data_IF_469013901001
#
_entry.id   IF_469013901001
#
_cell.length_a   1.000
_cell.length_b   1.000
_cell.length_c   1.000
_cell.angle_alpha   90.00
_cell.angle_beta   90.00
_cell.angle_gamma   90.00
#
_symmetry.space_group_name_H-M   'P 1'
#
loop_
_entity.id
_entity.type
_entity.pdbx_description
1 polymer ?
#
# COMPACT_ATOMS: atom_id res chain seq x y z
N UNK A 1 8.40 23.01 -13.29
CA UNK A 1 7.50 22.66 -14.59
C UNK A 1 8.49 23.16 -15.62
N UNK A 2 8.77 24.61 -15.64
CA UNK A 2 9.49 25.17 -16.66
C UNK A 2 10.59 24.84 -16.95
N UNK A 3 11.72 25.01 -15.78
CA UNK A 3 12.59 24.46 -16.03
C UNK A 3 13.30 23.11 -16.76
N UNK A 4 12.26 22.05 -15.77
CA UNK A 4 12.65 20.77 -16.50
C UNK A 4 12.28 20.27 -18.44
N UNK A 5 11.46 21.17 -18.55
CA UNK A 5 10.61 21.09 -20.11
C UNK A 5 11.48 21.57 -20.59
N UNK A 6 12.25 22.83 -20.57
CA UNK A 6 13.54 23.83 -21.11
C UNK A 6 14.69 22.93 -20.91
N UNK A 7 14.85 22.57 -20.10
CA UNK A 7 16.16 21.32 -19.87
C UNK A 7 16.47 19.83 -19.30
N UNK A 8 15.64 19.43 -20.23
CA UNK A 8 15.62 18.09 -19.92
C UNK A 8 16.49 16.83 -19.23
N UNK A 9 17.70 17.43 -20.41
CA UNK A 9 19.21 16.57 -20.18
C UNK A 9 20.00 17.44 -19.06
N UNK A 10 19.27 18.37 -18.33
CA UNK A 10 20.77 18.52 -16.87
C UNK A 10 20.05 17.76 -16.42
N UNK A 11 21.52 17.35 -15.72
CA UNK A 11 21.39 15.95 -14.59
C UNK A 11 20.56 17.29 -13.09
N UNK A 12 21.46 18.11 -13.21
CA UNK A 12 21.33 19.08 -11.98
C UNK A 12 19.58 19.57 -11.57
N UNK A 13 18.94 20.00 -12.75
CA UNK A 13 17.84 20.25 -12.95
C UNK A 13 16.93 19.15 -13.08
N UNK A 14 17.07 18.01 -13.41
CA UNK A 14 16.39 16.62 -13.41
C UNK A 14 16.27 16.13 -12.57
N UNK A 15 17.79 16.09 -11.24
CA UNK A 15 18.25 15.95 -10.12
C UNK A 15 17.12 16.76 -9.24
N UNK A 16 17.25 18.12 -9.12
CA UNK A 16 16.15 18.88 -7.93
C UNK A 16 14.92 18.71 -8.46
N UNK A 17 14.72 18.53 -9.62
CA UNK A 17 13.10 17.81 -10.40
C UNK A 17 12.07 16.55 -9.47
N UNK A 18 13.60 15.53 -9.52
CA UNK A 18 13.39 14.22 -9.12
C UNK A 18 13.31 13.90 -7.35
N UNK A 19 14.02 14.76 -6.51
CA UNK A 19 13.84 14.64 -5.37
C UNK A 19 12.80 15.80 -5.08
N UNK A 20 11.88 16.33 -5.70
CA UNK A 20 10.76 16.86 -5.61
C UNK A 20 9.38 15.98 -5.65
N UNK A 21 9.87 14.92 -6.90
CA UNK A 21 8.66 13.99 -7.24
C UNK A 21 8.85 12.83 -6.12
N UNK A 22 9.94 12.37 -5.57
CA UNK A 22 10.04 11.62 -4.59
C UNK A 22 9.45 12.00 -3.15
N UNK A 23 9.36 13.69 -2.53
CA UNK A 23 8.69 13.83 -2.03
C UNK A 23 6.97 13.76 -1.76
N UNK A 24 6.27 13.97 -3.38
CA UNK A 24 5.25 13.74 -3.85
C UNK A 24 5.03 12.25 -3.86
N UNK A 25 5.58 11.06 -3.20
CA UNK A 25 5.35 10.02 -3.92
C UNK A 25 5.55 9.50 -5.25
N UNK A 26 5.89 10.74 -6.34
CA UNK A 26 5.82 10.38 -7.48
C UNK A 26 6.80 9.43 -7.87
N UNK A 27 6.97 8.20 -7.42
CA UNK A 27 8.10 7.77 -8.39
C UNK A 27 8.21 7.44 -9.58
N UNK A 28 7.04 6.77 -10.20
CA UNK A 28 7.81 6.22 -12.06
C UNK A 28 7.43 7.30 -12.31
N UNK A 29 6.88 8.42 -12.32
CA UNK A 29 7.36 9.85 -13.05
C UNK A 29 8.96 10.36 -12.58
N UNK A 30 9.53 10.07 -11.76
CA UNK A 30 10.86 10.56 -11.24
C UNK A 30 11.72 9.73 -11.92
N UNK A 31 11.25 8.33 -12.39
CA UNK A 31 11.92 7.05 -13.06
C UNK A 31 12.32 7.60 -14.34
N UNK A 32 10.65 8.01 -15.17
CA UNK A 32 10.91 8.50 -16.45
C UNK A 32 11.39 10.16 -16.64
N UNK A 33 11.90 10.68 -15.59
CA UNK A 33 12.62 11.80 -15.94
C UNK A 33 13.89 11.45 -16.07
N UNK A 34 14.85 10.57 -14.89
CA UNK A 34 16.35 9.89 -14.82
C UNK A 34 16.47 9.58 -16.00
N UNK A 35 15.54 8.49 -16.93
CA UNK A 35 15.70 7.72 -18.05
C UNK A 35 15.88 8.42 -19.13
N UNK A 36 15.73 9.67 -19.07
CA UNK A 36 15.81 10.84 -20.13
C UNK A 36 16.95 11.43 -20.16
N UNK A 37 18.01 10.90 -18.69
CA UNK A 37 19.62 11.49 -19.24
C UNK A 37 20.68 10.94 -20.38
N UNK A 38 21.52 11.33 -20.30
CA UNK A 38 22.47 10.69 -21.03
C UNK A 38 23.24 9.50 -20.26
N UNK A 39 23.43 8.19 -20.60
CA UNK A 39 24.34 7.49 -19.97
C UNK A 39 25.40 7.69 -18.76
N UNK A 40 25.97 8.33 -19.05
CA UNK A 40 27.27 8.70 -18.87
C UNK A 40 26.94 9.66 -16.84
N UNK A 41 25.64 10.06 -17.00
CA UNK A 41 24.83 10.98 -16.04
C UNK A 41 24.43 9.98 -14.73
N UNK A 42 24.33 8.73 -15.19
CA UNK A 42 23.24 7.69 -14.69
C UNK A 42 24.39 7.32 -13.79
N UNK A 43 25.86 6.82 -13.75
CA UNK A 43 26.53 7.13 -13.08
C UNK A 43 26.97 7.29 -11.87
N UNK A 44 26.56 8.64 -12.25
CA UNK A 44 27.49 9.78 -11.08
C UNK A 44 26.15 9.17 -9.71
N UNK A 45 27.17 8.89 -8.61
CA UNK A 45 26.96 8.65 -7.38
C UNK A 45 25.09 9.52 -6.82
N UNK A 46 25.34 10.46 -6.89
CA UNK A 46 24.31 11.77 -6.42
C UNK A 46 22.70 11.54 -7.57
N UNK A 47 23.00 10.82 -8.47
CA UNK A 47 22.38 10.68 -9.76
C UNK A 47 21.70 9.08 -9.01
N UNK A 48 22.44 7.82 -9.25
CA UNK A 48 22.19 6.69 -9.22
C UNK A 48 21.81 6.37 -7.95
N UNK A 49 22.27 6.88 -6.48
CA UNK A 49 21.25 6.83 -5.35
C UNK A 49 19.78 7.22 -5.65
N UNK A 50 19.64 7.86 -6.31
CA UNK A 50 18.21 8.88 -5.80
C UNK A 50 17.54 7.70 -6.46
N UNK A 51 17.75 7.96 -8.12
CA UNK A 51 17.27 6.54 -9.05
C UNK A 51 17.18 5.36 -8.41
N UNK A 52 17.79 4.64 -7.58
CA UNK A 52 18.16 3.13 -7.13
C UNK A 52 16.90 3.21 -6.08
N UNK A 53 16.90 4.16 -5.25
CA UNK A 53 15.76 5.04 -4.29
C UNK A 53 14.01 4.18 -5.13
N UNK A 54 13.92 5.41 -5.79
CA UNK A 54 12.88 5.50 -6.65
C UNK A 54 12.49 4.04 -7.29
N UNK A 55 13.56 3.08 -7.84
CA UNK A 55 13.27 1.78 -8.41
C UNK A 55 12.72 0.96 -7.27
N UNK A 56 14.05 0.96 -6.47
CA UNK A 56 13.09 0.19 -5.16
C UNK A 56 11.76 0.34 -4.52
N UNK A 57 11.46 1.42 -4.60
CA UNK A 57 10.20 1.90 -4.43
C UNK A 57 8.95 1.67 -4.93
N UNK A 58 9.23 1.27 -6.31
CA UNK A 58 8.37 0.63 -7.49
C UNK A 58 8.92 -0.53 -7.70
N UNK A 59 8.91 -1.36 -6.67
CA UNK A 59 9.53 -2.94 -6.53
C UNK A 59 10.38 -3.42 -7.83
N UNK A 60 11.24 -2.54 -8.13
CA UNK A 60 11.98 -3.10 -8.92
C UNK A 60 13.33 -2.98 -8.59
N UNK A 61 13.52 -4.32 -7.71
CA UNK A 61 14.66 -4.53 -6.96
C UNK A 61 16.16 -4.89 -7.79
N UNK A 62 15.99 -5.48 -8.62
CA UNK A 62 17.12 -5.38 -9.52
C UNK A 62 17.97 -4.31 -10.32
N UNK A 63 16.71 -3.88 -10.86
CA UNK A 63 16.68 -2.33 -11.73
C UNK A 63 18.04 -1.78 -10.64
N UNK A 64 17.14 -1.47 -9.04
CA UNK A 64 17.85 -0.81 -8.34
C UNK A 64 19.37 -1.19 -7.87
N UNK A 65 19.43 -2.20 -7.86
CA UNK A 65 20.85 -2.95 -7.65
C UNK A 65 21.80 -2.69 -8.66
N UNK A 66 21.21 -2.83 -10.20
CA UNK A 66 21.79 -2.90 -11.08
C UNK A 66 22.67 -1.27 -11.21
N UNK A 67 21.69 -0.42 -10.27
CA UNK A 67 21.81 1.29 -11.07
C UNK A 67 23.06 1.51 -10.00
N UNK A 68 23.31 0.95 -8.34
CA UNK A 68 23.92 0.80 -7.46
C UNK A 68 25.30 0.45 -8.15
N UNK A 69 25.22 -0.39 -8.56
CA UNK A 69 26.55 -1.19 -9.25
C UNK A 69 27.65 -0.45 -10.00
N UNK A 70 26.78 0.58 -11.15
CA UNK A 70 27.49 1.05 -11.99
C UNK A 70 27.95 2.59 -11.29
N UNK A 71 27.45 2.93 -9.67
CA UNK A 71 27.80 3.78 -10.08
C UNK A 71 29.94 4.07 -9.99
N UNK A 72 30.45 4.80 -10.34
CA UNK A 72 31.84 5.21 -10.57
C UNK A 72 32.92 4.91 -9.68
N UNK A 73 33.28 4.04 -10.46
CA UNK A 73 34.58 3.84 -9.13
C UNK A 73 35.48 4.43 -8.47
N UNK A 74 35.79 5.10 -9.11
CA UNK A 74 36.54 6.78 -8.58
C UNK A 74 35.78 7.70 -7.63
N UNK A 75 34.65 7.57 -7.31
CA UNK A 75 33.76 8.20 -6.80
C UNK A 75 33.24 7.63 -5.53
N UNK A 76 33.51 5.84 -5.20
CA UNK A 76 33.36 4.98 -4.37
C UNK A 76 34.80 5.23 -3.89
N UNK A 77 35.94 5.31 -4.14
CA UNK A 77 36.83 4.79 -3.83
C UNK A 77 37.74 6.27 -3.18
N UNK A 78 36.98 7.58 -3.41
CA UNK A 78 37.78 8.62 -3.06
C UNK A 78 36.65 9.02 -1.99
N UNK A 79 35.57 8.33 -1.91
CA UNK A 79 34.58 8.70 -0.39
C UNK A 79 33.96 7.58 0.18
N UNK A 80 34.72 7.20 1.34
CA UNK A 80 34.52 5.86 2.42
C UNK A 80 33.05 6.07 2.97
N UNK A 81 32.58 7.38 3.20
CA UNK A 81 31.01 7.75 3.60
C UNK A 81 29.94 6.92 2.30
N UNK A 82 29.98 7.55 1.00
CA UNK A 82 29.79 7.11 0.20
C UNK A 82 29.60 5.59 -0.18
N UNK A 83 30.85 5.35 0.11
CA UNK A 83 31.10 3.44 -0.71
C UNK A 83 30.26 2.72 0.89
N UNK A 84 30.41 3.45 1.99
CA UNK A 84 29.43 2.54 2.95
C UNK A 84 27.89 2.40 2.70
N UNK A 85 27.60 3.56 2.52
CA UNK A 85 26.13 3.71 2.15
C UNK A 85 25.82 3.01 0.99
N UNK A 86 26.30 2.86 -0.18
CA UNK A 86 25.63 2.08 -1.04
C UNK A 86 26.02 0.74 -0.96
N UNK A 87 26.45 0.04 -0.38
CA UNK A 87 27.39 -1.33 0.36
C UNK A 87 26.04 -1.26 0.95
N UNK A 88 25.59 -0.56 2.06
CA UNK A 88 24.42 -0.86 3.10
C UNK A 88 23.48 -0.95 2.49
N UNK A 89 23.00 -0.01 1.22
CA UNK A 89 21.80 -0.03 0.30
C UNK A 89 21.83 -1.75 -0.88
N UNK A 90 22.72 -2.19 -1.03
CA UNK A 90 23.25 -3.19 -2.52
C UNK A 90 22.81 -4.39 -1.57
N UNK A 91 23.07 -4.25 0.33
CA UNK A 91 22.49 -5.45 1.04
C UNK A 91 20.87 -5.80 1.40
N UNK A 92 20.84 -4.58 1.61
CA UNK A 92 19.48 -4.45 1.86
C UNK A 92 18.46 -4.92 0.77
N UNK A 93 18.97 -4.60 -0.58
CA UNK A 93 18.23 -4.30 -1.93
C UNK A 93 17.98 -5.66 -2.15
N UNK A 94 19.67 -6.66 -2.31
CA UNK A 94 19.86 -7.67 -2.33
C UNK A 94 18.92 -8.75 -1.76
N UNK A 95 18.74 -8.26 -0.49
CA UNK A 95 17.79 -9.15 1.01
C UNK A 95 16.12 -9.08 -0.27
N UNK A 96 15.88 -7.96 0.18
CA UNK A 96 13.97 -8.33 -0.53
C UNK A 96 14.04 -8.30 -2.32
N UNK A 97 15.11 -8.18 -2.82
CA UNK A 97 15.10 -9.07 -4.43
C UNK A 97 14.85 -10.60 -4.26
N UNK A 98 15.71 -11.54 -3.31
CA UNK A 98 15.24 -12.34 -2.79
C UNK A 98 14.07 -12.93 -2.65
N UNK A 99 13.48 -12.04 -1.84
CA UNK A 99 12.34 -12.34 -1.38
C UNK A 99 10.82 -12.18 -2.06
N UNK A 100 11.15 -11.02 -3.16
CA UNK A 100 10.48 -10.63 -4.10
C UNK A 100 10.23 -11.79 -4.88
N UNK A 101 11.79 -12.46 -5.01
CA UNK A 101 11.32 -13.53 -6.62
C UNK A 101 10.47 -14.45 -5.69
N UNK A 102 10.05 -14.74 -4.72
CA UNK A 102 9.42 -15.37 -4.04
C UNK A 102 8.03 -15.31 -4.05
N UNK A 103 7.67 -13.96 -3.78
CA UNK A 103 6.18 -13.23 -4.04
C UNK A 103 6.06 -13.14 -5.40
N UNK A 104 6.72 -13.14 -6.19
CA UNK A 104 6.72 -13.16 -7.78
C UNK A 104 6.07 -14.94 -8.06
N UNK A 105 6.53 -15.70 -8.10
CA UNK A 105 6.28 -17.15 -7.67
C UNK A 105 4.95 -17.41 -7.14
N UNK A 106 4.73 -16.76 -6.19
CA UNK A 106 3.09 -16.90 -5.53
C UNK A 106 2.36 -16.18 -6.33
N UNK A 107 2.24 -14.71 -7.10
CA UNK A 107 1.51 -14.07 -7.99
C UNK A 107 1.45 -14.94 -9.45
N UNK A 108 2.38 -15.14 -10.15
CA UNK A 108 2.32 -16.32 -10.87
C UNK A 108 1.01 -17.21 -10.69
N UNK A 109 0.96 -17.94 -9.42
CA UNK A 109 0.39 -19.60 -9.26
C UNK A 109 -0.92 -18.32 -9.27
N UNK A 110 -1.48 -17.44 -8.34
CA UNK A 110 -2.64 -16.90 -8.28
C UNK A 110 -3.35 -16.33 -9.17
N UNK A 111 -2.35 -15.67 -10.36
CA UNK A 111 -3.00 -15.31 -12.05
C UNK A 111 -3.31 -16.36 -12.27
N UNK A 112 -3.07 -17.51 -12.65
CA UNK A 112 -2.85 -18.90 -12.98
C UNK A 112 -4.62 -19.44 -13.06
N UNK A 113 -4.84 -19.39 -11.63
CA UNK A 113 -5.91 -19.57 -10.59
C UNK A 113 -7.31 -18.93 -10.97
N UNK A 114 -6.53 -17.64 -10.78
CA UNK A 114 -7.83 -16.53 -11.09
C UNK A 114 -9.27 -16.30 -10.37
N UNK A 115 -9.07 -17.27 -9.29
CA UNK A 115 -9.82 -17.04 -8.11
C UNK A 115 -10.09 -16.39 -7.14
N UNK A 116 -8.98 -15.95 -6.47
CA UNK A 116 -8.57 -14.89 -5.58
C UNK A 116 -9.89 -13.45 -4.99
N UNK A 117 -10.15 -13.06 -4.00
CA UNK A 117 -11.37 -12.52 -4.18
C UNK A 117 -10.64 -10.83 -4.50
N UNK A 118 -11.61 -10.06 -5.12
CA UNK A 118 -11.06 -8.66 -5.15
C UNK A 118 -12.28 -7.53 -5.15
N UNK A 119 -11.47 -6.87 -4.68
CA UNK A 119 -12.37 -5.74 -3.91
C UNK A 119 -12.25 -3.95 -4.76
N UNK A 120 -12.85 -3.47 -4.94
CA UNK A 120 -12.94 -1.92 -5.54
C UNK A 120 -12.72 -1.12 -4.26
N UNK A 121 -11.62 -0.14 -3.50
CA UNK A 121 -12.16 1.03 -2.73
C UNK A 121 -12.18 2.26 -3.91
N UNK A 122 -13.33 3.10 -3.76
CA UNK A 122 -13.63 3.81 -4.34
C UNK A 122 -13.14 4.97 -3.29
N UNK A 123 -12.76 5.98 -3.73
CA UNK A 123 -12.52 7.08 -3.16
C UNK A 123 -12.39 7.95 -3.66
N UNK A 124 -12.04 9.88 -2.98
CA UNK A 124 -12.34 10.58 -3.60
C UNK A 124 -11.41 11.17 -4.35
N UNK A 125 -10.32 10.52 -4.81
CA UNK A 125 -9.07 10.47 -5.80
C UNK A 125 -9.08 9.53 -6.59
N UNK A 126 -10.03 8.21 -6.86
CA UNK A 126 -10.22 7.82 -7.98
C UNK A 126 -9.95 6.29 -7.32
N UNK A 127 -10.39 4.85 -8.08
CA UNK A 127 -10.01 3.59 -8.03
C UNK A 127 -9.22 3.20 -7.30
N UNK A 128 -9.10 2.25 -6.23
CA UNK A 128 -8.02 1.59 -5.75
C UNK A 128 -8.82 -0.03 -6.41
N UNK A 129 -7.58 -0.82 -7.01
CA UNK A 129 -8.76 -2.20 -6.74
C UNK A 129 -7.79 -3.53 -5.97
N UNK A 130 -7.89 -3.95 -5.28
CA UNK A 130 -6.96 -4.92 -4.37
C UNK A 130 -7.75 -6.61 -4.81
N UNK A 131 -6.68 -6.99 -4.62
CA UNK A 131 -6.72 -8.79 -5.15
C UNK A 131 -6.69 -9.33 -3.04
N UNK A 132 -7.39 -10.14 -2.58
CA UNK A 132 -7.09 -10.38 -1.37
C UNK A 132 -6.76 -11.61 -0.96
N UNK A 133 -5.72 -11.88 0.00
CA UNK A 133 -4.69 -13.17 0.05
C UNK A 133 -5.66 -14.50 1.09
N UNK A 134 -6.79 -14.54 0.48
CA UNK A 134 -7.73 -15.61 1.68
C UNK A 134 -6.95 -16.72 1.78
N UNK A 135 -5.97 -17.62 1.44
CA UNK A 135 -4.99 -18.69 1.54
C UNK A 135 -4.29 -18.54 2.44
N UNK A 136 -3.66 -16.68 3.15
CA UNK A 136 -2.86 -16.74 3.63
C UNK A 136 -3.39 -15.89 4.90
N UNK A 137 -4.70 -15.38 4.92
CA UNK A 137 -5.26 -14.38 5.80
C UNK A 137 -6.57 -14.73 5.99
N UNK A 138 -7.21 -15.97 5.77
CA UNK A 138 -8.35 -15.99 5.81
C UNK A 138 -9.80 -15.63 6.70
N UNK A 139 -9.24 -15.29 7.82
CA UNK A 139 -9.89 -14.45 8.63
C UNK A 139 -10.18 -13.55 8.58
N UNK A 140 -8.87 -12.40 8.32
CA UNK A 140 -8.37 -11.32 8.23
C UNK A 140 -9.62 -10.69 7.09
N UNK A 141 -9.51 -11.69 5.33
CA UNK A 141 -10.18 -11.19 3.94
C UNK A 141 -11.32 -11.40 5.33
N UNK A 142 -11.72 -12.46 5.30
CA UNK A 142 -13.33 -12.53 5.75
C UNK A 142 -14.02 -11.25 6.90
N UNK A 143 -13.22 -10.85 7.10
CA UNK A 143 -13.47 -9.53 7.98
C UNK A 143 -13.25 -8.64 7.44
N UNK A 144 -12.52 -8.44 6.36
CA UNK A 144 -12.43 -7.23 5.62
C UNK A 144 -13.51 -7.17 4.45
N UNK A 145 -13.98 -8.72 4.06
CA UNK A 145 -15.73 -8.36 2.69
C UNK A 145 -16.95 -8.40 3.65
N UNK A 146 -16.64 -8.78 5.38
CA UNK A 146 -17.95 -8.41 5.86
C UNK A 146 -17.83 -6.92 5.88
N UNK A 147 -17.18 -6.43 7.05
CA UNK A 147 -17.17 -5.12 6.98
C UNK A 147 -17.93 -3.91 5.46
N UNK A 148 -16.98 -4.36 4.41
CA UNK A 148 -17.26 -3.93 3.25
C UNK A 148 -18.73 -3.94 2.67
N UNK A 149 -19.22 -5.20 3.10
CA UNK A 149 -20.66 -5.85 2.40
C UNK A 149 -21.43 -4.88 2.98
N UNK A 150 -21.00 -4.74 4.39
CA UNK A 150 -21.94 -4.40 5.38
C UNK A 150 -22.06 -2.57 5.37
N UNK A 151 -21.16 -2.01 4.10
CA UNK A 151 -21.16 -0.62 4.38
C UNK A 151 -20.31 -0.07 5.38
N UNK A 152 -19.61 -0.68 6.18
CA UNK A 152 -19.10 -0.42 7.22
C UNK A 152 -18.04 0.62 7.01
N UNK A 153 -17.37 0.86 5.69
CA UNK A 153 -16.35 1.69 5.49
C UNK A 153 -16.73 2.69 4.38
N UNK A 154 -18.39 2.77 4.32
CA UNK A 154 -18.56 3.97 3.90
C UNK A 154 -18.92 5.32 4.17
N UNK A 155 -18.02 6.13 3.45
CA UNK A 155 -17.78 7.88 4.33
C UNK A 155 -16.68 7.75 5.25
N UNK A 156 -16.12 7.10 5.38
CA UNK A 156 -14.93 6.82 6.42
C UNK A 156 -13.66 7.45 5.70
N UNK A 157 -11.96 7.91 6.21
CA UNK A 157 -11.24 8.51 6.05
C UNK A 157 -10.12 8.01 6.12
N UNK A 158 -8.95 8.33 5.01
CA UNK A 158 -7.88 8.08 5.24
C UNK A 158 -7.48 9.07 6.24
N UNK A 159 -7.26 8.77 7.40
CA UNK A 159 -7.11 9.64 8.46
C UNK A 159 -5.75 9.80 9.08
N UNK A 160 -4.78 9.05 8.49
CA UNK A 160 -3.16 8.82 8.72
C UNK A 160 -2.66 8.60 7.20
N UNK A 161 -1.97 9.68 6.73
CA UNK A 161 -1.09 9.70 5.53
C UNK A 161 0.63 10.04 6.16
N UNK A 162 1.48 8.97 5.73
CA UNK A 162 2.88 9.50 5.75
C UNK A 162 3.36 9.33 4.18
N UNK A 163 3.66 9.99 3.57
CA UNK A 163 4.47 10.40 2.59
C UNK A 163 5.91 9.17 2.48
N UNK A 164 5.98 8.09 1.52
CA UNK A 164 7.14 7.67 1.24
C UNK A 164 6.88 6.37 1.97
N UNK A 165 5.69 5.79 3.01
CA UNK A 165 5.75 4.85 3.74
C UNK A 165 4.35 4.35 3.82
N UNK A 166 2.73 5.25 3.99
CA UNK A 166 1.85 4.28 3.44
C UNK A 166 0.04 5.56 3.99
N UNK A 167 -0.51 5.10 3.92
CA UNK A 167 -2.32 5.31 4.03
C UNK A 167 -2.88 4.59 4.80
N UNK A 168 -3.56 5.19 5.63
CA UNK A 168 -4.29 4.39 6.57
C UNK A 168 -5.84 4.68 6.88
N UNK A 169 -6.84 3.87 6.84
CA UNK A 169 -8.30 4.43 6.94
C UNK A 169 -8.84 3.08 7.83
N UNK A 170 -10.45 3.09 7.15
CA UNK A 170 -11.38 1.96 8.07
C UNK A 170 -11.70 2.42 9.09
N UNK A 171 -11.25 3.91 10.10
CA UNK A 171 -12.04 3.94 11.19
C UNK A 171 -13.12 4.83 11.08
N UNK A 172 -14.37 4.07 12.07
CA UNK A 172 -15.32 4.63 12.11
C UNK A 172 -15.53 6.10 12.01
N UNK A 173 -14.78 6.36 13.23
CA UNK A 173 -14.29 7.53 14.00
C UNK A 173 -13.65 8.47 12.77
N UNK A 174 -13.42 8.40 11.71
CA UNK A 174 -12.94 9.42 10.70
C UNK A 174 -14.38 9.90 9.73
N UNK A 175 -15.08 9.28 9.84
CA UNK A 175 -16.38 10.22 9.31
C UNK A 175 -16.42 11.24 10.14
N UNK A 176 -17.40 12.09 8.74
CA UNK A 176 -17.69 13.51 9.19
C UNK A 176 -18.98 13.32 10.47
N UNK A 177 -18.31 14.11 11.26
CA UNK A 177 -19.46 14.55 12.47
C UNK A 177 -19.25 13.58 13.27
N UNK A 178 -18.54 12.49 13.23
CA UNK A 178 -17.93 11.18 14.64
C UNK A 178 -18.04 12.13 15.34
N UNK A 179 -18.45 11.11 16.46
CA UNK A 179 -17.99 12.33 18.04
C UNK A 179 -16.30 11.51 18.54
N UNK A 180 -15.75 10.02 17.64
CA UNK A 180 -14.59 9.91 18.57
C UNK A 180 -13.60 10.22 17.39
N UNK A 181 -12.49 10.20 18.40
CA UNK A 181 -11.21 10.18 17.53
C UNK A 181 -10.59 9.90 16.43
N UNK A 182 -10.47 10.18 15.09
CA UNK A 182 -9.45 9.27 14.15
C UNK A 182 -8.47 8.50 14.70
N UNK A 183 -8.69 7.33 14.17
CA UNK A 183 -7.23 6.50 14.73
C UNK A 183 -7.68 5.60 16.01
N UNK A 184 -8.89 5.91 16.89
CA UNK A 184 -9.15 5.43 17.81
C UNK A 184 -10.47 4.13 17.99
N UNK A 185 -10.77 3.74 16.84
CA UNK A 185 -12.22 3.32 16.47
C UNK A 185 -12.08 1.99 15.83
N UNK A 186 -13.32 1.39 15.65
CA UNK A 186 -12.91 -0.24 15.68
C UNK A 186 -14.32 -0.75 15.20
N UNK A 187 -14.78 -1.96 14.77
CA UNK A 187 -16.45 -2.47 14.95
C UNK A 187 -16.69 -3.38 16.58
N UNK A 188 -16.23 -2.81 17.39
CA UNK A 188 -16.29 -3.49 18.29
C UNK A 188 -16.11 -5.17 18.83
N UNK A 189 -15.08 -5.19 18.42
CA UNK A 189 -14.27 -6.61 18.28
C UNK A 189 -13.21 -6.55 17.66
N UNK A 190 -11.81 -7.33 18.01
CA UNK A 190 -10.44 -7.41 17.02
C UNK A 190 -11.20 -9.12 16.70
N UNK A 191 -9.56 -9.13 15.66
CA UNK A 191 -9.56 -10.74 15.30
C UNK A 191 -8.22 -11.03 15.56
N UNK A 192 -8.17 -12.32 15.05
CA UNK A 192 -6.43 -13.21 15.51
C UNK A 192 -5.49 -12.35 14.58
N UNK A 193 -4.20 -12.34 15.02
CA UNK A 193 -3.31 -12.07 13.80
C UNK A 193 -2.65 -13.12 13.46
N UNK A 194 -2.78 -13.13 11.37
CA UNK A 194 -2.47 -14.23 10.66
C UNK A 194 -1.09 -13.34 9.78
N UNK A 195 0.20 -12.98 11.08
CA UNK A 195 1.42 -12.75 10.60
C UNK A 195 2.91 -13.43 10.88
N UNK A 196 1.74 -14.87 11.23
CA UNK A 196 3.51 -15.73 11.97
C UNK A 196 2.79 -16.80 11.63
N UNK A 197 4.34 -18.01 11.08
CA UNK A 197 4.64 -18.93 10.84
C UNK A 197 5.04 -18.65 9.35
N UNK A 198 5.52 -20.11 8.41
CA UNK A 198 6.59 -19.85 7.47
C UNK A 198 6.04 -19.29 5.83
N UNK A 199 4.55 -18.97 5.46
CA UNK A 199 3.41 -18.91 4.66
C UNK A 199 3.27 -17.58 4.69
N UNK A 200 3.88 -16.48 5.71
CA UNK A 200 2.91 -14.62 5.58
C UNK A 200 3.69 -14.60 4.22
N UNK A 201 2.54 -13.53 4.48
CA UNK A 201 3.05 -12.34 3.02
C UNK A 201 3.98 -11.31 3.61
N UNK A 202 4.75 -10.58 2.64
CA UNK A 202 5.72 -9.42 3.06
C UNK A 202 5.10 -8.09 2.73
N UNK A 203 5.35 -6.99 3.53
CA UNK A 203 5.06 -5.67 2.65
C UNK A 203 6.01 -5.45 2.08
N UNK A 204 5.65 -5.18 0.38
CA UNK A 204 5.79 -4.80 -0.87
C UNK A 204 5.59 -3.04 -1.42
N UNK A 205 5.70 -2.60 -2.27
CA UNK A 205 4.66 -1.53 -2.42
C UNK A 205 3.56 -1.93 -3.20
N UNK A 206 2.33 -0.92 -2.61
CA UNK A 206 1.25 -1.45 -2.54
C UNK A 206 0.25 -2.72 -2.32
N UNK A 207 1.05 -3.12 -0.72
CA UNK A 207 1.10 -3.91 -0.22
C UNK A 207 -0.30 -3.24 1.10
N UNK A 208 -1.49 -4.61 1.01
CA UNK A 208 -2.78 -4.11 1.80
C UNK A 208 -2.50 -4.75 2.91
N UNK A 209 -2.99 -4.22 4.39
CA UNK A 209 -2.26 -5.18 5.61
C UNK A 209 -3.35 -3.97 6.79
N UNK A 210 -3.19 -5.03 7.80
CA UNK A 210 -4.41 -5.11 8.79
C UNK A 210 -3.07 -3.64 9.87
N UNK A 211 -3.92 -2.80 10.55
CA UNK A 211 -3.74 -1.61 11.56
C UNK A 211 -3.98 -2.14 12.52
N UNK A 212 -3.17 -2.16 13.46
CA UNK A 212 -3.16 -2.51 15.10
C UNK A 212 -2.51 -1.91 16.21
N UNK A 213 -2.53 -2.44 17.43
CA UNK A 213 -1.83 -1.48 18.67
C UNK A 213 -0.91 -2.14 18.80
N UNK A 214 0.13 -2.21 19.55
CA UNK A 214 1.30 -2.81 20.45
C UNK A 214 0.45 -4.50 20.49
N UNK A 215 -0.25 -4.50 20.90
CA UNK A 215 -0.87 -5.43 21.47
C UNK A 215 -1.51 -6.68 20.54
N UNK A 216 -1.27 -8.07 20.61
CA UNK A 216 -1.48 -9.35 19.94
C UNK A 216 -3.03 -9.31 19.61
N UNK A 217 -3.56 -9.82 18.72
CA UNK A 217 -4.67 -10.09 18.06
C UNK A 217 -5.40 -8.58 18.31
N UNK A 218 -5.02 -7.36 18.10
CA UNK A 218 -5.76 -6.03 18.04
C UNK A 218 -6.52 -5.19 16.99
N UNK A 219 -6.33 -5.86 15.80
CA UNK A 219 -6.60 -5.78 14.51
C UNK A 219 -8.35 -5.77 14.38
N UNK A 220 -8.89 -4.48 13.98
CA UNK A 220 -10.15 -4.82 13.77
C UNK A 220 -10.63 -4.49 12.63
N UNK A 221 -10.88 -3.20 12.37
CA UNK A 221 -11.65 -2.54 10.97
C UNK A 221 -10.57 -1.53 9.93
N UNK A 222 -9.36 -0.98 10.41
CA UNK A 222 -8.44 -0.23 10.19
C UNK A 222 -7.17 -0.94 9.26
N UNK A 223 -7.04 -0.62 8.08
CA UNK A 223 -6.19 -0.98 7.60
C UNK A 223 -5.08 0.06 6.70
N UNK A 224 -4.12 -0.71 6.58
CA UNK A 224 -2.85 0.78 5.58
C UNK A 224 -2.80 -0.44 4.17
N UNK A 225 -2.42 1.03 3.42
CA UNK A 225 -1.90 0.52 1.95
C UNK A 225 -0.60 1.12 1.68
N UNK A 226 0.58 0.32 1.52
CA UNK A 226 1.65 0.98 1.37
C UNK A 226 1.93 1.87 -0.07
N UNK A 227 2.95 2.84 0.07
CA UNK A 227 3.33 3.74 -0.84
C UNK A 227 4.86 2.55 -1.30
N UNK A 228 5.48 1.80 -0.62
CA UNK A 228 6.69 1.70 -1.36
C UNK A 228 7.00 0.24 -0.24
N UNK A 229 8.32 -0.51 -0.36
CA UNK A 229 8.27 -1.43 -0.01
C UNK A 229 8.52 -1.01 2.31
N UNK A 230 8.22 -1.91 3.03
CA UNK A 230 8.23 -1.56 4.26
C UNK A 230 8.45 -2.96 5.15
N UNK A 231 9.64 -3.42 4.99
CA UNK A 231 9.99 -4.69 5.73
C UNK A 231 10.22 -4.91 7.05
N UNK A 232 10.70 -3.32 7.83
CA UNK A 232 10.04 -3.46 9.03
C UNK A 232 8.93 -3.95 9.72
N UNK A 233 8.10 -4.39 8.87
CA UNK A 233 6.16 -4.30 9.41
C UNK A 233 6.51 -5.83 8.87
N UNK A 234 7.12 -6.35 8.12
CA UNK A 234 7.05 -7.85 8.55
C UNK A 234 7.13 -8.58 9.42
N UNK A 235 5.91 -9.83 9.48
CA UNK A 235 6.21 -10.60 10.99
C UNK A 235 4.90 -9.72 11.98
N UNK A 236 4.79 -8.60 12.10
CA UNK A 236 3.97 -7.43 12.58
C UNK A 236 2.96 -7.20 12.58
N UNK A 237 2.37 -6.94 10.92
CA UNK A 237 1.32 -6.65 11.10
C UNK A 237 0.45 -7.86 9.91
N UNK A 238 -0.63 -7.92 9.77
CA UNK A 238 -1.25 -9.02 8.62
C UNK A 238 -1.38 -8.92 7.34
N UNK A 239 -0.60 -9.08 6.62
CA UNK A 239 -0.55 -8.68 5.05
C UNK A 239 -1.92 -9.51 4.19
N UNK A 240 -3.12 -9.11 3.90
CA UNK A 240 -4.24 -9.61 3.57
C UNK A 240 -4.44 -9.21 2.42
N UNK A 241 -3.80 -8.76 1.38
CA UNK A 241 -3.99 -8.00 0.25
C UNK A 241 -2.71 -7.49 -0.85
N UNK A 242 -2.95 -7.39 -2.06
CA UNK A 242 -2.00 -6.43 -2.75
C UNK A 242 -3.50 -5.48 -3.76
N UNK A 243 -2.87 -4.04 -3.55
CA UNK A 243 -3.04 -3.21 -5.15
C UNK A 243 -2.80 -3.91 -6.38
N UNK A 244 -3.81 -4.46 -7.51
CA UNK A 244 -3.76 -4.78 -8.57
C UNK A 244 -3.71 -3.50 -10.09
N UNK A 245 -4.73 -2.81 -9.20
CA UNK A 245 -4.70 -1.45 -10.27
C UNK A 245 -4.71 0.01 -9.30
N UNK A 246 -4.52 0.87 -9.57
CA UNK A 246 -4.52 2.29 -9.06
C UNK A 246 -4.02 2.98 -7.49
N UNK A 247 -1.98 2.12 -7.87
CA UNK A 247 -1.10 2.28 -6.59
C UNK A 247 -1.27 4.01 -6.57
N UNK A 248 -0.82 4.55 -8.06
CA UNK A 248 -0.97 5.97 -8.28
C UNK A 248 -1.91 6.76 -7.41
N UNK A 249 -2.85 6.52 -7.54
CA UNK A 249 -4.41 6.69 -6.46
C UNK A 249 -4.17 6.76 -5.14
N UNK A 250 -3.57 5.55 -4.78
CA UNK A 250 -2.86 5.69 -3.01
C UNK A 250 -1.35 6.28 -2.40
N UNK A 251 -0.55 6.66 -3.60
CA UNK A 251 0.29 7.86 -3.73
C UNK A 251 0.08 9.29 -3.72
N UNK A 252 -1.47 9.23 -3.77
CA UNK A 252 -2.12 10.86 -4.21
C UNK A 252 -3.04 11.13 -3.37
N UNK A 253 -2.82 10.18 -2.56
CA UNK A 253 -4.10 10.56 -1.21
C UNK A 253 -3.48 11.43 0.12
N UNK A 254 -4.46 12.05 0.17
CA UNK A 254 -3.99 13.24 1.50
C UNK A 254 -4.49 13.15 2.77
N UNK A 255 -4.54 13.22 4.02
CA UNK A 255 -5.31 13.43 5.20
C UNK A 255 -6.62 13.93 5.19
N UNK A 256 -7.84 13.12 5.18
CA UNK A 256 -9.11 13.38 4.93
C UNK A 256 -9.83 13.07 3.85
N UNK A 257 -9.03 12.32 2.73
CA UNK A 257 -9.23 12.41 1.91
C UNK A 257 -10.56 10.77 1.90
N UNK A 258 -11.29 11.03 1.44
CA UNK A 258 -12.98 10.03 1.11
C UNK A 258 -12.55 8.54 0.95
N UNK A 259 -12.70 7.66 1.87
CA UNK A 259 -13.64 5.92 1.16
C UNK A 259 -14.97 6.60 0.88
N UNK A 260 -15.05 6.62 -0.55
CA UNK A 260 -16.51 6.85 -0.83
C UNK A 260 -17.32 5.34 -0.21
N UNK A 261 -17.31 4.03 -0.74
CA UNK A 261 -17.39 3.16 -0.78
C UNK A 261 -16.06 1.88 -0.70
N UNK A 262 -16.48 0.37 -0.16
CA UNK A 262 -15.98 -0.54 -0.64
C UNK A 262 -16.73 -1.89 -1.59
N UNK A 263 -16.60 -1.91 -2.65
CA UNK A 263 -17.43 -3.13 -3.53
C UNK A 263 -16.39 -4.43 -3.46
N UNK A 264 -16.74 -5.42 -2.95
CA UNK A 264 -16.77 -6.63 -3.29
C UNK A 264 -17.08 -6.84 -4.50
N UNK A 265 -16.37 -7.40 -5.64
CA UNK A 265 -16.43 -7.66 -6.84
C UNK A 265 -16.40 -9.27 -7.21
N UNK A 266 -15.54 -9.84 -6.62
CA UNK A 266 -15.53 -11.30 -6.53
C UNK A 266 -14.76 -11.98 -5.13
N UNK A 267 -15.83 -13.27 -5.00
CA UNK A 267 -15.33 -14.05 -3.97
C UNK A 267 -15.45 -15.60 -4.24
N UNK A 268 -15.23 -16.23 -3.57
CA UNK A 268 -14.77 -17.59 -3.44
C UNK A 268 -16.56 -18.27 -3.30
N UNK A 269 -17.02 -19.51 -3.43
CA UNK A 269 -18.41 -19.68 -2.61
C UNK A 269 -18.49 -20.42 -1.51
N UNK A 270 -18.22 -19.31 -0.56
CA UNK A 270 -18.21 -19.69 0.63
C UNK A 270 -18.55 -18.75 1.37
N UNK A 271 -19.34 -19.05 2.81
CA UNK A 271 -19.62 -17.49 3.80
C UNK A 271 -18.49 -16.97 4.39
N UNK A 272 -17.83 -15.62 4.40
CA UNK A 272 -17.14 -14.75 4.72
C UNK A 272 -17.68 -14.13 5.71
N UNK A 273 -17.82 -15.23 7.38
CA UNK A 273 -18.02 -14.54 8.64
C UNK A 273 -17.18 -14.63 9.44
N UNK A 274 -16.57 -13.62 9.83
CA UNK A 274 -15.21 -13.73 11.04
C UNK A 274 -15.64 -13.95 11.91
N UNK A 275 -14.11 -14.91 12.20
CA UNK A 275 -13.83 -15.69 14.00
C UNK A 275 -13.65 -14.07 15.02
N UNK A 276 -14.22 -13.13 15.30
CA UNK A 276 -14.12 -12.16 16.47
C UNK A 276 -13.68 -12.49 18.01
N UNK A 277 -12.68 -11.62 18.47
CA UNK A 277 -12.20 -10.93 19.59
C UNK A 277 -12.86 -10.54 20.34
N UNK A 278 -13.68 -10.77 21.57
CA UNK A 278 -14.84 -9.69 22.12
C UNK A 278 -15.75 -9.66 20.80
N UNK A 279 -16.53 -8.46 21.56
CA UNK A 279 -17.81 -8.08 21.09
C UNK A 279 -18.52 -9.18 21.43
N UNK A 280 -20.54 -8.59 21.62
CA UNK A 280 -21.25 -9.23 21.69
C UNK A 280 -21.57 -9.75 20.13
N UNK A 281 -22.27 -11.10 20.58
CA UNK A 281 -22.85 -11.41 18.74
C UNK A 281 -24.25 -10.76 18.74
N UNK A 282 -23.99 -9.71 17.76
CA UNK A 282 -25.41 -9.09 16.90
C UNK A 282 -25.50 -9.83 15.71
N UNK A 283 -26.67 -10.83 16.04
CA UNK A 283 -27.82 -11.82 15.55
C UNK A 283 -27.77 -10.58 14.12
N UNK A 284 -27.64 -10.89 12.82
CA UNK A 284 -27.97 -10.06 11.46
C UNK A 284 -29.38 -10.26 11.23
N UNK A 285 -29.68 -8.94 12.21
CA UNK A 285 -31.05 -8.48 11.91
C UNK A 285 -30.56 -7.46 10.43
N UNK A 286 -31.19 -8.20 9.49
CA UNK A 286 -31.42 -6.92 8.04
C UNK A 286 -32.35 -6.52 8.57
N UNK A 287 -32.14 -4.89 8.23
CA UNK A 287 -33.11 -4.05 7.93
C UNK A 287 -33.73 -3.91 6.66
N UNK A 288 -35.29 -3.80 6.49
CA UNK A 288 -35.51 -3.96 5.72
C UNK A 288 -35.38 -2.76 4.85
N UNK A 289 -35.57 -2.09 3.49
CA UNK A 289 -35.54 -0.52 3.07
C UNK A 289 -36.99 0.02 3.71
N UNK A 290 -36.84 1.00 4.02
CA UNK A 290 -38.54 1.38 4.29
C UNK A 290 -38.83 2.07 2.90
N UNK A 291 -39.89 1.28 1.94
CA UNK A 291 -40.20 2.25 1.15
C UNK A 291 -41.33 3.63 1.52
N UNK A 292 -41.28 4.66 1.48
CA UNK A 292 -41.93 6.07 1.75
C UNK A 292 -42.76 6.10 0.49
N UNK A 293 -44.02 5.30 0.77
CA UNK A 293 -45.09 5.81 0.25
C UNK A 293 -45.71 6.77 0.37
N UNK A 294 -44.92 8.14 -0.43
CA UNK A 294 -46.17 9.22 -0.55
C UNK A 294 -46.89 9.33 -1.51
N UNK A 295 -48.10 9.44 -1.10
CA UNK A 295 -49.27 8.91 -1.92
C UNK A 295 -49.95 10.29 -2.00
N UNK A 296 -49.77 10.98 -2.90
CA UNK A 296 -50.56 12.85 -2.72
C UNK A 296 -52.47 12.17 -3.38
N UNK A 297 -52.42 12.63 -2.58
CA UNK A 297 -54.07 12.92 -3.05
C UNK A 297 -54.27 14.77 -2.56
N UNK A 298 -54.67 15.30 -3.40
CA UNK A 298 -55.71 16.69 -3.59
C UNK A 298 -54.97 17.66 -4.17
#
# INVERSE_FOLDING_TARGET
>A
ADLIERYPNSPEIVLAWVQYLDKQNRFTDGIKAIKGLDPEALTTASIAEIYSELLFADNLFNEAIEVLEQIDTDELENDVALSARVNSKLETYQGIARRWDNEEALREVEEAADDLPLATIITSKGLIIVELFEDHAENTVANFINLAESGYYDGTRFHRVLPKFMIQGGDPNSREGASGSPGSGGPGYTIADEHSGDDIREHFAGTLSMAKSSAPHSAGSQFFLTHLPTPHLDGRHTVFGRIVSGLNIVRSIEVNDDIVTINVSRKRDHDYTPVTIGGEKEASTKVPPTLSSDSKSE
#
